data_IF_648623761504
#
_entry.id   IF_648623761504
#
_cell.length_a   1.000
_cell.length_b   1.000
_cell.length_c   1.000
_cell.angle_alpha   90.00
_cell.angle_beta   90.00
_cell.angle_gamma   90.00
#
_symmetry.space_group_name_H-M   'P 1'
#
loop_
_entity.id
_entity.type
_entity.pdbx_description
1 polymer ?
#
# COMPACT_ATOMS: atom_id res chain seq x y z
N UNK A 1 -25.27 -24.24 -5.86
CA UNK A 1 -25.18 -23.85 -4.15
C UNK A 1 -25.40 -22.33 -4.73
N UNK A 2 -26.32 -21.51 -3.88
CA UNK A 2 -25.99 -19.88 -4.04
C UNK A 2 -25.19 -19.87 -3.16
N UNK A 3 -23.99 -19.56 -3.43
CA UNK A 3 -23.13 -18.75 -2.20
C UNK A 3 -23.61 -17.49 -1.87
N UNK A 4 -24.24 -17.66 -0.13
CA UNK A 4 -24.54 -16.33 0.55
C UNK A 4 -23.51 -15.17 0.44
N UNK A 5 -23.46 -14.08 -0.39
CA UNK A 5 -22.58 -13.19 -0.25
C UNK A 5 -23.00 -12.47 0.68
N UNK A 6 -21.78 -12.49 1.67
CA UNK A 6 -21.54 -11.90 2.55
C UNK A 6 -22.69 -10.10 2.66
N UNK A 7 -22.71 -9.28 3.46
CA UNK A 7 -22.90 -7.89 3.07
C UNK A 7 -21.38 -6.95 3.42
N UNK A 8 -21.18 -6.17 2.94
CA UNK A 8 -19.79 -5.53 3.18
C UNK A 8 -19.49 -4.94 4.55
N UNK A 9 -20.56 -4.75 5.41
CA UNK A 9 -20.60 -4.49 6.88
C UNK A 9 -19.76 -5.81 7.74
N UNK A 10 -20.55 -6.92 7.27
CA UNK A 10 -20.25 -8.01 7.70
C UNK A 10 -18.89 -8.45 7.68
N UNK A 11 -18.68 -8.18 6.29
CA UNK A 11 -17.31 -8.23 5.62
C UNK A 11 -16.07 -7.67 6.45
N UNK A 12 -16.49 -6.64 6.71
CA UNK A 12 -15.28 -5.12 7.75
C UNK A 12 -15.48 -6.14 8.81
N UNK A 13 -16.66 -6.34 9.63
CA UNK A 13 -16.36 -7.40 10.92
C UNK A 13 -15.76 -8.43 10.94
N UNK A 14 -15.68 -8.98 10.04
CA UNK A 14 -14.98 -10.20 9.79
C UNK A 14 -13.14 -9.86 9.89
N UNK A 15 -12.98 -9.52 9.34
CA UNK A 15 -11.80 -8.91 8.67
C UNK A 15 -11.33 -7.97 10.39
N UNK A 16 -11.70 -7.26 10.65
CA UNK A 16 -11.52 -6.53 11.96
C UNK A 16 -11.52 -7.45 13.07
N UNK A 17 -12.44 -8.71 13.32
CA UNK A 17 -12.02 -9.82 13.88
C UNK A 17 -10.74 -10.68 13.78
N UNK A 18 -10.35 -10.81 12.59
CA UNK A 18 -9.43 -11.32 12.18
C UNK A 18 -7.82 -10.85 12.13
N UNK A 19 -7.86 -9.70 12.74
CA UNK A 19 -6.34 -8.46 12.46
C UNK A 19 -6.12 -8.19 11.22
N UNK A 20 -7.07 -8.00 10.02
CA UNK A 20 -6.92 -7.30 9.11
C UNK A 20 -6.23 -6.18 8.60
N UNK A 21 -5.56 -5.95 7.80
CA UNK A 21 -5.46 -4.76 7.67
C UNK A 21 -5.45 -4.24 6.37
N UNK A 22 -6.10 -3.64 6.06
CA UNK A 22 -7.03 -2.98 4.50
C UNK A 22 -6.27 -1.83 3.95
N UNK A 23 -5.52 -2.36 2.77
CA UNK A 23 -4.20 -1.22 2.32
C UNK A 23 -5.09 -0.78 1.18
N UNK A 24 -4.95 0.73 1.06
CA UNK A 24 -5.29 1.01 -0.25
C UNK A 24 -3.70 0.56 -0.91
N UNK A 25 -4.68 -0.21 -2.51
CA UNK A 25 -3.95 -1.00 -3.71
C UNK A 25 -3.18 0.20 -4.25
N UNK A 26 -3.42 1.28 -4.89
CA UNK A 26 -2.23 2.02 -5.38
C UNK A 26 -0.90 2.23 -4.30
N UNK A 27 -1.18 2.82 -3.08
CA UNK A 27 -0.32 3.04 -2.26
C UNK A 27 0.32 1.55 -1.86
N UNK A 28 -0.03 0.34 -1.96
CA UNK A 28 0.63 -0.67 -1.23
C UNK A 28 1.74 -1.10 -2.72
N UNK A 29 0.97 -0.81 -4.02
CA UNK A 29 2.28 -1.05 -5.24
C UNK A 29 3.31 -0.09 -5.56
N UNK A 30 3.07 0.90 -5.16
CA UNK A 30 3.90 2.10 -5.38
C UNK A 30 5.34 2.01 -5.21
N UNK A 31 5.87 0.76 -4.29
CA UNK A 31 7.30 0.61 -3.90
C UNK A 31 8.06 1.20 -3.09
N UNK A 32 7.24 2.49 -2.54
CA UNK A 32 7.51 3.38 -1.32
C UNK A 32 8.24 2.78 -0.29
N UNK A 33 7.98 1.49 -0.52
CA UNK A 33 8.30 0.60 1.57
C UNK A 33 9.47 0.09 1.39
N UNK A 34 10.71 -0.20 1.58
CA UNK A 34 11.85 -0.70 1.36
C UNK A 34 12.27 -2.17 2.19
N UNK A 35 12.66 -3.24 2.01
CA UNK A 35 12.63 -4.50 2.96
C UNK A 35 13.45 -3.73 4.21
N UNK A 36 14.48 -3.24 3.85
CA UNK A 36 15.55 -1.91 5.49
C UNK A 36 16.21 -0.95 4.65
N UNK A 37 16.09 0.00 5.42
CA UNK A 37 16.76 1.48 4.89
C UNK A 37 18.21 1.18 6.21
N UNK A 38 19.13 1.21 5.40
CA UNK A 38 20.41 0.43 5.96
C UNK A 38 21.02 2.06 6.03
N UNK A 39 21.22 2.70 7.04
CA UNK A 39 21.71 4.22 7.53
C UNK A 39 23.28 3.37 7.57
N UNK A 40 24.34 4.24 7.39
CA UNK A 40 25.61 4.46 8.22
C UNK A 40 25.38 5.81 9.25
N UNK A 41 26.31 5.20 10.00
CA UNK A 41 26.63 6.48 11.25
C UNK A 41 26.46 8.00 10.79
N UNK A 42 25.72 8.72 11.34
CA UNK A 42 25.69 10.05 11.07
C UNK A 42 24.83 10.32 9.70
N UNK A 43 24.36 9.43 9.06
CA UNK A 43 23.47 9.71 8.11
C UNK A 43 21.92 9.40 8.22
N UNK A 44 21.03 10.41 7.50
CA UNK A 44 19.58 10.67 7.87
C UNK A 44 18.78 10.05 6.30
N UNK A 45 17.97 9.23 6.74
CA UNK A 45 16.96 8.65 5.85
C UNK A 45 17.41 9.39 4.52
N UNK A 46 17.35 8.73 2.83
CA UNK A 46 17.12 9.26 1.80
C UNK A 46 15.44 9.89 1.94
N UNK A 47 15.43 10.59 0.56
CA UNK A 47 13.86 11.26 0.42
C UNK A 47 13.75 10.92 -0.59
N UNK A 48 12.44 10.48 -1.13
CA UNK A 48 12.10 9.68 -2.11
C UNK A 48 11.28 10.86 -2.85
N UNK A 49 11.23 11.48 -3.72
CA UNK A 49 11.08 12.35 -4.58
C UNK A 49 10.25 11.61 -5.61
N UNK A 50 8.49 12.45 -6.41
CA UNK A 50 8.50 11.78 -7.36
C UNK A 50 8.15 10.09 -7.68
N UNK A 51 7.84 9.61 -6.79
CA UNK A 51 7.73 8.01 -6.65
C UNK A 51 5.98 8.43 -7.27
N UNK A 52 5.56 7.64 -8.34
CA UNK A 52 4.44 7.91 -9.33
C UNK A 52 4.06 6.29 -9.24
N UNK A 53 3.07 5.72 -8.84
CA UNK A 53 2.06 4.84 -9.13
C UNK A 53 0.76 5.14 -9.75
N UNK A 54 0.41 4.54 -11.19
CA UNK A 54 -0.89 4.66 -11.61
C UNK A 54 -1.93 4.01 -10.91
N UNK A 55 -3.51 4.16 -11.30
CA UNK A 55 -4.62 3.36 -10.65
C UNK A 55 -5.69 4.11 -11.35
N UNK A 56 -6.69 2.84 -11.53
CA UNK A 56 -8.07 3.38 -12.24
C UNK A 56 -8.66 4.74 -12.14
N UNK A 57 -8.46 5.22 -11.58
CA UNK A 57 -8.88 6.53 -11.63
C UNK A 57 -7.82 7.62 -11.59
N UNK A 58 -6.79 7.42 -12.00
CA UNK A 58 -5.50 8.38 -12.27
C UNK A 58 -4.30 7.68 -11.39
N UNK A 59 -3.65 9.24 -11.00
CA UNK A 59 -2.13 8.89 -10.39
C UNK A 59 -2.21 9.28 -9.20
N UNK A 60 -1.02 8.19 -8.02
CA UNK A 60 -0.80 9.01 -7.15
C UNK A 60 0.92 9.19 -7.23
N UNK A 61 1.53 10.09 -6.82
CA UNK A 61 2.69 10.82 -6.50
C UNK A 61 2.91 10.67 -5.14
N UNK A 62 3.93 10.46 -4.85
CA UNK A 62 4.75 10.75 -3.40
C UNK A 62 6.15 11.10 -2.86
N UNK A 63 5.93 11.81 -2.41
CA UNK A 63 7.19 12.86 -1.76
C UNK A 63 7.35 12.47 -0.08
N UNK A 64 8.52 12.70 0.72
CA UNK A 64 8.79 12.03 1.41
C UNK A 64 10.12 11.02 2.17
N UNK A 65 10.18 10.76 3.62
CA UNK A 65 11.59 10.14 3.61
C UNK A 65 11.43 8.57 3.23
N UNK A 66 12.28 7.93 3.33
CA UNK A 66 12.58 6.39 2.81
C UNK A 66 11.91 5.91 4.04
N UNK A 67 10.72 5.23 3.87
CA UNK A 67 10.34 4.11 4.43
C UNK A 67 10.84 2.67 4.42
N UNK A 68 10.70 1.94 6.03
CA UNK A 68 11.20 0.44 5.45
C UNK A 68 9.96 -0.77 6.25
N UNK A 69 10.42 -2.22 5.94
CA UNK A 69 9.30 -2.45 6.81
C UNK A 69 8.40 -2.58 7.64
N UNK A 70 9.24 -2.08 8.82
CA UNK A 70 8.80 -1.53 10.25
C UNK A 70 7.77 -0.34 10.33
N UNK A 71 8.03 0.43 9.21
CA UNK A 71 7.24 2.02 9.07
C UNK A 71 6.06 1.07 8.80
N UNK A 72 5.91 0.35 7.64
CA UNK A 72 4.68 -0.27 7.03
C UNK A 72 4.25 -1.33 8.08
N UNK A 73 4.94 -1.97 9.17
CA UNK A 73 4.34 -2.61 9.96
C UNK A 73 3.58 -1.49 11.21
N UNK A 74 3.93 -0.32 11.75
CA UNK A 74 2.85 0.26 12.03
C UNK A 74 1.77 1.05 11.36
N UNK A 75 1.74 1.55 9.94
CA UNK A 75 0.46 1.71 9.24
C UNK A 75 -0.10 0.93 9.42
N UNK A 76 0.04 -0.54 8.98
CA UNK A 76 -0.91 -1.02 8.75
C UNK A 76 -1.36 -1.85 10.31
N UNK A 77 -0.34 -1.29 11.27
CA UNK A 77 -1.32 -1.80 12.30
C UNK A 77 -2.35 -0.59 12.98
N UNK A 78 -1.56 0.56 12.74
CA UNK A 78 -3.06 1.79 12.99
C UNK A 78 -4.64 1.50 11.42
N UNK A 79 -3.92 1.10 10.69
CA UNK A 79 -4.95 0.36 9.52
C UNK A 79 -6.24 -0.57 10.03
N UNK A 80 -5.34 -1.43 10.82
CA UNK A 80 -6.25 -2.64 11.12
C UNK A 80 -6.73 -2.62 12.84
N UNK A 81 -6.46 -1.58 13.65
CA UNK A 81 -7.01 -0.84 14.49
C UNK A 81 -8.12 -0.28 14.76
N UNK A 82 -7.68 0.63 13.45
CA UNK A 82 -8.79 1.74 12.73
C UNK A 82 -10.03 1.13 12.08
N UNK A 83 -9.79 -0.16 11.41
CA UNK A 83 -11.32 -1.07 11.10
C UNK A 83 -11.80 -1.71 12.40
N UNK A 84 -11.32 -2.38 13.71
CA UNK A 84 -11.66 -2.67 14.70
C UNK A 84 -12.65 -1.54 15.45
N UNK A 85 -12.47 0.03 15.10
CA UNK A 85 -12.64 0.74 15.89
C UNK A 85 -13.86 1.41 14.67
N UNK A 86 -13.99 1.09 13.42
CA UNK A 86 -14.48 1.47 12.08
C UNK A 86 -16.50 1.59 12.88
N UNK A 87 -16.82 0.61 13.50
CA UNK A 87 -18.47 0.78 13.60
C UNK A 87 -18.63 1.57 15.17
N UNK A 88 -17.73 2.46 15.54
CA UNK A 88 -18.01 3.38 16.41
C UNK A 88 -18.57 4.77 15.67
N UNK A 89 -18.13 4.53 14.13
CA UNK A 89 -18.71 6.23 13.43
C UNK A 89 -18.48 7.68 13.90
N UNK A 90 -18.30 7.84 15.17
CA UNK A 90 -18.06 9.43 15.55
C UNK A 90 -16.50 9.90 15.04
N UNK A 91 -15.49 9.19 14.89
CA UNK A 91 -14.35 9.57 14.32
C UNK A 91 -14.12 9.57 12.87
N UNK A 92 -15.37 9.68 11.78
CA UNK A 92 -15.20 10.32 10.51
C UNK A 92 -15.42 11.68 10.76
N UNK A 93 -14.27 12.17 9.86
CA UNK A 93 -14.43 14.14 9.51
C UNK A 93 -14.33 14.61 8.06
N UNK A 94 -14.94 15.65 7.81
CA UNK A 94 -14.51 15.76 6.89
C UNK A 94 -12.64 16.23 6.50
N UNK A 95 -11.76 16.17 5.94
CA UNK A 95 -10.61 15.96 6.14
C UNK A 95 -10.27 17.37 6.23
N UNK A 96 -10.60 18.72 5.79
CA UNK A 96 -10.60 19.80 5.79
C UNK A 96 -10.49 20.62 7.23
N UNK A 97 -11.97 19.70 8.03
CA UNK A 97 -11.63 19.71 9.33
C UNK A 97 -10.55 19.52 10.53
N UNK A 98 -9.67 18.61 9.55
CA UNK A 98 -8.42 18.03 10.34
C UNK A 98 -7.06 18.64 9.95
N UNK A 99 -6.45 19.16 11.55
CA UNK A 99 -5.77 20.26 11.27
C UNK A 99 -4.16 19.23 10.86
N UNK A 100 -3.39 19.79 9.65
CA UNK A 100 -2.62 19.13 9.57
C UNK A 100 -2.47 18.18 8.57
N UNK A 101 -3.70 17.62 8.00
CA UNK A 101 -4.23 16.46 7.48
C UNK A 101 -3.78 17.04 6.08
N UNK A 102 -4.59 18.09 5.11
CA UNK A 102 -4.08 18.98 3.82
C UNK A 102 -3.27 19.00 3.85
N UNK A 103 -1.62 19.17 2.53
CA UNK A 103 -1.10 20.12 2.31
C UNK A 103 -1.17 21.32 2.10
N UNK A 104 -0.67 22.24 2.51
CA UNK A 104 -0.81 23.77 1.58
C UNK A 104 -1.21 23.74 0.36
N UNK A 105 -2.27 24.11 0.14
CA UNK A 105 -2.60 24.50 -1.31
C UNK A 105 -2.86 25.44 -1.70
N UNK A 106 -2.65 26.06 -2.94
CA UNK A 106 -2.72 27.82 -3.46
C UNK A 106 -4.28 27.98 -3.09
N UNK A 107 -4.21 29.38 -2.94
CA UNK A 107 -5.91 29.75 -2.46
C UNK A 107 -6.60 29.80 -3.35
N UNK A 108 -6.50 29.73 -4.34
CA UNK A 108 -7.29 29.94 -5.54
C UNK A 108 -7.68 28.08 -6.37
N UNK A 109 -6.77 27.37 -6.05
CA UNK A 109 -7.31 25.61 -5.95
C UNK A 109 -7.79 25.02 -4.66
N UNK A 110 -9.16 25.12 -4.76
CA UNK A 110 -9.36 23.97 -3.68
C UNK A 110 -8.57 22.52 -3.53
N UNK A 111 -8.45 22.32 -2.72
CA UNK A 111 -7.63 20.86 -2.59
C UNK A 111 -8.54 19.85 -2.61
N UNK A 112 -9.01 18.83 -3.51
CA UNK A 112 -9.89 18.02 -4.09
C UNK A 112 -9.99 16.98 -2.54
N UNK A 113 -8.91 16.89 -1.96
CA UNK A 113 -9.49 15.94 -0.79
C UNK A 113 -10.21 16.95 0.43
N UNK A 114 -10.35 17.85 0.37
CA UNK A 114 -11.21 19.15 1.59
C UNK A 114 -12.11 18.39 1.98
N UNK A 115 -13.32 17.43 0.84
CA UNK A 115 -14.45 17.00 1.38
C UNK A 115 -14.50 15.79 1.94
N UNK A 116 -13.57 15.38 1.64
CA UNK A 116 -13.15 13.48 1.73
C UNK A 116 -13.16 13.13 3.45
N UNK A 117 -13.91 12.22 3.40
CA UNK A 117 -13.78 11.61 4.78
C UNK A 117 -12.81 11.05 5.28
N UNK A 118 -12.05 11.64 6.58
CA UNK A 118 -11.13 10.93 6.86
C UNK A 118 -10.79 9.90 8.18
N UNK A 119 -10.46 9.22 8.63
CA UNK A 119 -10.69 8.60 9.88
C UNK A 119 -9.81 8.78 11.16
N UNK A 120 -9.81 9.16 12.56
CA UNK A 120 -9.48 9.22 13.56
C UNK A 120 -9.37 8.65 14.41
N UNK A 121 -7.74 7.30 14.22
CA UNK A 121 -8.10 6.16 15.11
C UNK A 121 -7.37 7.00 16.85
N UNK A 122 -8.06 6.72 17.44
CA UNK A 122 -7.83 7.05 19.28
C UNK A 122 -7.49 5.63 19.67
N UNK A 123 -5.98 5.62 20.12
CA UNK A 123 -5.30 4.16 20.46
C UNK A 123 -4.16 4.23 21.49
N UNK A 124 -3.36 3.19 21.75
CA UNK A 124 -2.17 3.69 22.53
C UNK A 124 -0.65 3.01 22.42
N UNK A 125 0.03 3.49 22.60
CA UNK A 125 1.78 2.85 22.03
C UNK A 125 1.74 1.22 22.17
N UNK A 126 1.03 0.94 23.51
CA UNK A 126 0.46 -0.37 23.62
C UNK A 126 0.32 -1.37 22.72
N UNK A 127 -1.49 -0.68 22.38
CA UNK A 127 -2.11 -1.65 21.29
C UNK A 127 -1.32 -2.01 19.25
N UNK A 128 -0.34 -0.52 19.58
CA UNK A 128 0.33 -0.47 18.19
C UNK A 128 1.28 -1.84 18.74
N UNK A 129 2.13 -1.80 19.72
CA UNK A 129 3.16 -2.73 19.95
C UNK A 129 2.70 -4.31 19.60
N UNK A 130 1.43 -4.57 20.26
CA UNK A 130 0.76 -6.11 20.20
C UNK A 130 0.28 -6.21 19.28
N UNK A 131 0.18 -5.26 17.70
CA UNK A 131 -0.55 -5.43 16.75
C UNK A 131 0.49 -6.07 15.76
N UNK A 132 2.65 -5.34 15.91
CA UNK A 132 3.45 -5.70 15.32
C UNK A 132 4.31 -6.64 15.71
N UNK A 133 3.59 -7.35 17.37
CA UNK A 133 4.21 -8.49 17.22
C UNK A 133 5.79 -7.82 18.60
N UNK A 134 5.77 -6.71 19.20
CA UNK A 134 6.44 -6.15 20.29
C UNK A 134 6.24 -6.51 21.65
N UNK A 135 6.74 -6.10 22.42
CA UNK A 135 6.67 -6.13 23.71
C UNK A 135 5.68 -4.84 23.90
N UNK A 136 4.76 -5.36 24.53
CA UNK A 136 4.16 -3.31 24.76
C UNK A 136 4.73 -2.97 26.05
N UNK A 137 5.67 -3.56 26.76
CA UNK A 137 6.46 -2.82 27.82
C UNK A 137 7.87 -2.56 27.05
N UNK A 138 8.55 -2.42 26.38
CA UNK A 138 9.87 -1.99 25.56
C UNK A 138 9.67 -0.74 24.90
N UNK A 139 9.94 0.14 26.26
CA UNK A 139 10.21 1.49 25.74
C UNK A 139 11.13 1.81 24.41
N UNK A 140 11.80 1.64 24.22
CA UNK A 140 12.47 1.26 22.63
C UNK A 140 11.40 1.19 21.59
N UNK A 141 10.41 -0.15 22.03
CA UNK A 141 9.78 -0.41 20.61
C UNK A 141 8.81 0.86 20.62
N UNK A 142 8.43 1.75 21.64
CA UNK A 142 7.81 2.75 21.90
C UNK A 142 8.27 4.04 21.10
N UNK A 143 9.42 4.20 20.94
CA UNK A 143 10.25 4.98 20.97
C UNK A 143 10.25 5.39 19.24
N UNK A 144 10.55 3.57 18.44
CA UNK A 144 10.70 3.08 17.50
C UNK A 144 9.16 3.40 16.78
N UNK A 145 8.04 3.24 17.26
CA UNK A 145 6.78 3.65 16.99
C UNK A 145 6.53 5.07 16.58
N UNK A 146 6.85 6.23 17.15
CA UNK A 146 6.76 7.62 17.70
C UNK A 146 7.51 7.81 16.85
N UNK A 147 8.77 7.49 15.92
CA UNK A 147 9.60 7.82 15.22
C UNK A 147 9.12 7.37 14.03
N UNK A 148 8.38 6.39 13.41
CA UNK A 148 7.50 5.63 12.83
C UNK A 148 6.40 6.55 12.21
N UNK A 149 5.52 7.14 13.07
CA UNK A 149 4.88 7.67 13.13
C UNK A 149 5.14 9.56 11.97
N UNK A 150 6.20 10.22 13.04
CA UNK A 150 6.79 11.00 12.43
C UNK A 150 7.12 10.95 11.05
N UNK A 151 7.64 9.82 11.01
CA UNK A 151 8.05 9.62 9.44
C UNK A 151 7.08 9.29 8.42
N UNK A 152 6.10 8.52 8.67
CA UNK A 152 4.63 8.30 7.85
C UNK A 152 4.04 10.04 7.38
N UNK A 153 3.84 10.75 8.84
CA UNK A 153 3.18 11.99 8.53
C UNK A 153 3.82 12.70 8.16
N UNK A 154 5.18 12.88 7.90
CA UNK A 154 5.87 13.67 6.72
C UNK A 154 5.83 13.49 5.73
N UNK A 155 5.49 12.07 4.95
CA UNK A 155 5.01 11.42 3.51
C UNK A 155 3.62 12.65 3.17
N UNK A 156 3.85 13.30 1.93
CA UNK A 156 3.00 14.07 0.72
C UNK A 156 2.70 12.75 0.31
N UNK A 157 0.92 12.58 -0.21
CA UNK A 157 0.59 11.92 -1.31
C UNK A 157 -0.43 12.84 -1.75
N UNK A 158 0.27 12.82 -3.25
CA UNK A 158 -1.03 14.00 -4.58
C UNK A 158 -1.39 12.60 -5.16
N UNK A 159 -2.83 12.75 -5.04
CA UNK A 159 -3.57 11.93 -6.18
C UNK A 159 -4.29 12.72 -6.80
N UNK A 160 -3.84 12.33 -8.36
CA UNK A 160 -4.65 13.44 -9.33
C UNK A 160 -5.66 12.41 -10.26
N UNK A 161 -6.98 12.95 -10.58
CA UNK A 161 -7.51 12.25 -11.62
C UNK A 161 -8.27 13.57 -12.81
N UNK A 162 -7.91 13.38 -13.78
CA UNK A 162 -8.19 14.31 -14.65
C UNK A 162 -7.41 15.77 -14.20
N UNK A 163 -8.44 16.42 -14.24
CA UNK A 163 -7.45 18.00 -13.98
C UNK A 163 -7.84 18.56 -12.60
N UNK A 164 -7.82 18.01 -11.65
CA UNK A 164 -8.17 17.31 -9.83
C UNK A 164 -6.98 17.05 -9.59
N UNK A 165 -6.54 17.97 -8.39
CA UNK A 165 -5.36 17.16 -7.41
C UNK A 165 -6.08 17.10 -5.91
N UNK A 166 -5.61 15.91 -5.29
CA UNK A 166 -5.47 15.79 -4.09
C UNK A 166 -4.08 15.84 -3.27
N UNK A 167 -4.17 16.68 -2.56
CA UNK A 167 -2.73 17.06 -1.48
C UNK A 167 -3.09 16.57 0.10
N UNK A 168 -1.96 15.17 0.82
CA UNK A 168 -2.71 14.89 1.71
C UNK A 168 -1.29 14.24 2.17
N UNK A 169 -1.21 14.56 3.91
CA UNK A 169 -0.43 14.00 4.18
C UNK A 169 -0.77 12.36 4.54
N UNK A 170 0.28 11.30 4.52
CA UNK A 170 -0.24 9.97 4.33
C UNK A 170 -1.08 9.36 6.02
N UNK A 171 -0.33 10.30 6.46
CA UNK A 171 -1.22 10.00 8.07
C UNK A 171 -1.15 11.53 8.81
N UNK A 172 -2.08 11.96 9.51
CA UNK A 172 -1.80 13.25 10.20
C UNK A 172 -2.20 13.39 11.71
N UNK A 173 -1.65 13.48 12.50
CA UNK A 173 -1.41 13.30 13.96
C UNK A 173 -0.74 12.28 14.81
N UNK A 174 0.08 12.72 15.66
CA UNK A 174 0.42 11.79 16.57
C UNK A 174 0.49 12.87 17.77
N UNK A 175 -0.98 13.29 18.69
CA UNK A 175 -1.05 13.83 19.39
C UNK A 175 -0.33 12.58 20.83
N UNK A 176 0.94 12.84 21.19
CA UNK A 176 0.98 11.99 22.38
C UNK A 176 0.74 12.61 24.13
N UNK A 177 0.17 12.19 24.94
CA UNK A 177 0.75 12.65 25.89
C UNK A 177 0.61 11.46 27.06
N UNK A 178 1.98 11.20 27.22
CA UNK A 178 2.34 10.32 27.90
C UNK A 178 2.82 9.40 27.54
N UNK A 179 2.42 8.01 28.13
CA UNK A 179 2.47 6.20 27.57
C UNK A 179 1.23 5.90 26.81
N UNK A 180 0.24 7.06 27.32
CA UNK A 180 -1.71 5.57 27.19
C UNK A 180 -2.42 6.42 26.15
N UNK A 181 -1.93 7.59 25.24
CA UNK A 181 -2.68 8.09 24.12
C UNK A 181 -2.07 8.25 22.87
N UNK A 182 -2.49 7.84 21.32
CA UNK A 182 -1.91 7.98 20.26
C UNK A 182 -3.38 8.16 19.57
N UNK A 183 -3.22 9.26 19.21
CA UNK A 183 -4.09 9.62 18.33
C UNK A 183 -3.40 9.50 16.70
N UNK A 184 -4.17 9.00 15.63
CA UNK A 184 -3.21 9.22 14.51
C UNK A 184 -4.52 9.11 13.07
N UNK A 185 -4.71 10.01 12.26
CA UNK A 185 -5.68 10.13 11.56
C UNK A 185 -5.52 9.67 10.31
N UNK A 186 -5.71 8.52 9.51
CA UNK A 186 -5.94 8.04 8.16
C UNK A 186 -6.27 9.10 7.38
N UNK A 187 -5.60 9.33 6.07
CA UNK A 187 -5.88 10.10 4.88
C UNK A 187 -7.45 9.52 4.69
N UNK A 188 -7.86 10.50 3.26
CA UNK A 188 -9.02 9.65 2.57
C UNK A 188 -8.88 8.62 2.19
N UNK A 189 -8.01 8.39 1.17
CA UNK A 189 -7.37 6.88 0.67
C UNK A 189 -7.61 5.38 1.46
N UNK A 190 -6.52 5.66 2.75
CA UNK A 190 -6.77 4.58 3.73
C UNK A 190 -8.05 4.37 4.59
N UNK A 191 -8.75 5.66 4.94
CA UNK A 191 -10.02 5.43 5.46
C UNK A 191 -11.14 4.61 4.57
N UNK A 192 -11.22 5.31 3.16
CA UNK A 192 -11.79 4.58 2.15
C UNK A 192 -11.46 2.86 1.96
N UNK A 193 -10.14 2.51 2.10
CA UNK A 193 -9.81 1.20 2.15
C UNK A 193 -10.46 0.54 2.96
N UNK A 194 -9.94 1.19 4.54
CA UNK A 194 -10.91 0.71 5.66
C UNK A 194 -12.19 0.38 5.26
N UNK A 195 -12.80 1.59 4.87
CA UNK A 195 -14.79 1.38 4.77
C UNK A 195 -14.51 0.52 3.69
N UNK A 196 -13.84 -0.20 2.71
CA UNK A 196 -14.12 -0.80 1.55
C UNK A 196 -14.64 -0.14 0.73
N UNK A 197 -14.82 0.89 0.51
CA UNK A 197 -15.23 1.93 -0.59
C UNK A 197 -14.57 2.55 -1.49
N UNK A 198 -12.93 1.58 -1.80
CA UNK A 198 -11.96 2.01 -2.37
C UNK A 198 -11.29 0.48 -2.68
N UNK A 199 -10.46 0.55 -3.69
CA UNK A 199 -9.67 -0.74 -3.88
C UNK A 199 -8.75 -1.05 -3.24
N UNK A 200 -9.10 -2.33 -2.38
CA UNK A 200 -7.58 -2.72 -0.96
C UNK A 200 -6.94 -4.23 -0.99
N UNK A 201 -6.00 -4.02 -0.57
CA UNK A 201 -4.99 -5.21 0.02
C UNK A 201 -5.55 -5.76 1.30
N UNK A 202 -5.84 -7.09 1.41
CA UNK A 202 -6.02 -7.52 3.22
C UNK A 202 -5.10 -8.12 3.54
N UNK A 203 -4.47 -8.03 4.75
CA UNK A 203 -2.91 -8.10 5.28
C UNK A 203 -3.34 -8.53 6.53
N UNK A 204 -2.74 -9.90 6.60
CA UNK A 204 -3.06 -10.23 7.73
C UNK A 204 -2.08 -9.97 8.67
N UNK A 205 -2.21 -8.86 9.89
CA UNK A 205 -1.46 -8.77 10.46
C UNK A 205 -1.08 -10.22 11.39
N UNK A 206 -1.16 -10.89 11.92
CA UNK A 206 -1.05 -12.19 12.39
C UNK A 206 0.27 -12.84 11.46
N UNK A 207 0.14 -12.66 10.47
CA UNK A 207 1.56 -13.42 9.21
C UNK A 207 2.09 -12.82 9.12
N UNK A 208 2.26 -10.93 9.24
CA UNK A 208 2.65 -9.94 8.75
C UNK A 208 4.06 -9.77 9.52
N UNK A 209 3.55 -9.95 11.32
CA UNK A 209 4.97 -9.50 12.20
C UNK A 209 5.84 -11.07 11.92
N UNK A 210 5.64 -12.28 11.43
CA UNK A 210 5.79 -13.53 11.38
C UNK A 210 7.20 -13.40 10.30
N UNK A 211 6.98 -12.72 9.49
CA UNK A 211 8.33 -12.53 7.92
C UNK A 211 9.25 -12.06 8.60
N UNK A 212 10.08 -11.80 7.56
CA UNK A 212 11.33 -11.31 7.56
C UNK A 212 10.96 -9.91 6.97
N UNK A 213 12.16 -9.21 7.06
CA UNK A 213 11.61 -7.70 6.67
C UNK A 213 11.37 -7.58 4.95
N UNK A 214 11.95 -8.60 4.36
CA UNK A 214 11.51 -9.02 2.87
C UNK A 214 10.48 -9.63 2.40
N UNK A 215 9.87 -10.55 3.63
CA UNK A 215 8.65 -11.11 3.32
C UNK A 215 7.32 -10.22 3.81
N UNK A 216 7.61 -9.46 4.87
CA UNK A 216 6.78 -8.12 4.86
C UNK A 216 6.62 -7.39 3.66
N UNK A 217 7.49 -7.24 2.93
CA UNK A 217 6.93 -6.06 1.99
C UNK A 217 6.59 -6.80 0.82
N UNK A 218 6.82 -7.92 0.95
CA UNK A 218 6.78 -8.94 -0.47
C UNK A 218 5.11 -9.81 -0.17
N UNK A 219 4.78 -9.85 1.43
CA UNK A 219 3.53 -10.09 1.29
C UNK A 219 2.46 -9.32 1.02
N UNK A 220 2.81 -8.00 1.35
CA UNK A 220 1.94 -6.70 1.20
C UNK A 220 1.44 -6.09 0.18
N UNK A 221 2.89 -6.71 -0.71
CA UNK A 221 3.06 -5.82 -2.39
C UNK A 221 1.72 -7.23 -2.82
N UNK A 222 2.23 -8.49 -2.67
CA UNK A 222 1.55 -9.38 -3.27
C UNK A 222 -0.20 -9.33 -2.74
N UNK A 223 -0.59 -9.02 -1.26
CA UNK A 223 -1.74 -8.77 -1.28
C UNK A 223 -2.37 -7.33 -1.68
N UNK A 224 -1.94 -6.85 -2.21
CA UNK A 224 -2.11 -5.39 -3.10
C UNK A 224 -2.64 -5.74 -4.42
N UNK A 225 -1.07 -6.77 -4.91
CA UNK A 225 -1.58 -7.26 -6.32
C UNK A 225 -2.38 -8.06 -6.50
N UNK A 226 -2.77 -9.07 -6.25
CA UNK A 226 -3.63 -9.92 -5.99
C UNK A 226 -4.48 -9.62 -4.69
N UNK A 227 -5.39 -8.91 -4.52
CA UNK A 227 -6.28 -9.04 -3.54
C UNK A 227 -7.23 -10.46 -3.61
N UNK A 228 -7.43 -10.69 -4.43
CA UNK A 228 -9.15 -11.87 -4.27
C UNK A 228 -8.20 -12.94 -4.61
N UNK A 229 -8.77 -13.96 -4.56
CA UNK A 229 -8.40 -15.63 -4.87
C UNK A 229 -7.90 -15.55 -5.85
N UNK A 230 -7.00 -16.86 -6.74
CA UNK A 230 -7.02 -17.04 -8.07
C UNK A 230 -5.53 -17.12 -8.49
N UNK A 231 -4.70 -17.63 -9.87
CA UNK A 231 -3.71 -16.91 -10.05
C UNK A 231 -3.06 -16.19 -10.35
N UNK A 232 -2.09 -15.91 -10.36
CA UNK A 232 -1.64 -14.73 -10.68
C UNK A 232 -0.54 -15.05 -12.07
N UNK A 233 -0.48 -14.22 -12.72
CA UNK A 233 0.13 -14.24 -14.09
C UNK A 233 1.93 -14.30 -13.57
N UNK A 234 2.47 -15.16 -14.25
CA UNK A 234 4.17 -15.56 -13.87
C UNK A 234 4.74 -14.15 -14.08
N UNK A 235 5.56 -13.91 -12.97
CA UNK A 235 6.39 -12.86 -12.57
C UNK A 235 8.04 -13.23 -12.79
N UNK A 236 8.87 -12.09 -13.14
CA UNK A 236 10.45 -12.71 -13.07
C UNK A 236 10.95 -12.19 -11.73
N UNK A 237 12.06 -13.11 -11.31
CA UNK A 237 11.84 -13.09 -9.87
C UNK A 237 13.02 -11.43 -9.74
N UNK A 238 13.81 -11.13 -10.68
CA UNK A 238 14.03 -9.48 -11.18
C UNK A 238 13.21 -8.48 -11.31
N UNK A 239 12.12 -8.82 -11.85
CA UNK A 239 10.45 -7.52 -12.00
C UNK A 239 10.24 -8.00 -10.54
N UNK A 240 9.78 -8.56 -9.58
CA UNK A 240 9.15 -8.95 -8.61
C UNK A 240 10.31 -8.58 -7.25
N UNK A 241 12.05 -8.70 -7.77
CA UNK A 241 12.51 -8.06 -7.00
C UNK A 241 12.83 -6.23 -6.65
N UNK A 242 12.07 -6.22 -7.78
CA UNK A 242 12.31 -4.27 -8.45
C UNK A 242 11.45 -3.80 -7.52
N UNK A 243 9.91 -4.37 -7.49
CA UNK A 243 8.47 -4.42 -6.70
C UNK A 243 9.04 -4.18 -5.43
N UNK A 244 9.60 -4.89 -4.32
CA UNK A 244 10.17 -5.34 -3.26
C UNK A 244 11.00 -4.56 -3.11
N UNK A 245 12.09 -3.98 -3.62
CA UNK A 245 13.02 -2.64 -2.98
C UNK A 245 12.61 -1.17 -3.65
N UNK A 246 11.61 -1.08 -4.48
CA UNK A 246 11.37 0.20 -5.14
C UNK A 246 12.47 0.59 -6.36
N UNK A 247 13.47 -0.32 -6.80
CA UNK A 247 14.55 0.11 -7.93
C UNK A 247 15.11 -0.99 -8.33
N UNK A 248 16.04 -0.79 -9.37
CA UNK A 248 16.81 -2.19 -10.27
C UNK A 248 17.84 -2.18 -9.23
N UNK A 249 18.77 -3.23 -9.28
CA UNK A 249 19.98 -3.73 -8.79
C UNK A 249 20.72 -4.46 -10.01
N UNK A 250 21.59 -3.93 -9.80
CA UNK A 250 22.96 -4.88 -10.77
C UNK A 250 24.37 -5.15 -10.01
N UNK A 251 24.61 -6.37 -10.68
CA UNK A 251 25.94 -7.37 -10.64
C UNK A 251 25.74 -8.15 -9.22
N UNK A 252 26.00 -8.24 -8.14
CA UNK A 252 26.04 -9.09 -6.79
C UNK A 252 24.62 -8.64 -6.16
N UNK A 253 24.52 -7.42 -5.99
CA UNK A 253 23.24 -6.76 -5.30
C UNK A 253 21.89 -6.92 -5.60
N UNK A 254 21.99 -7.24 -7.53
CA UNK A 254 20.76 -8.20 -7.87
C UNK A 254 20.81 -9.77 -7.62
N UNK A 255 22.03 -10.57 -7.30
CA UNK A 255 22.17 -11.57 -7.05
C UNK A 255 21.56 -12.04 -5.43
N UNK A 256 22.00 -11.14 -4.54
CA UNK A 256 21.88 -11.18 -3.37
C UNK A 256 20.10 -10.92 -3.01
N UNK A 257 19.62 -9.80 -3.63
CA UNK A 257 18.22 -9.38 -3.31
C UNK A 257 17.50 -10.40 -4.40
N UNK A 258 17.87 -11.35 -5.33
CA UNK A 258 17.05 -12.57 -5.39
C UNK A 258 17.29 -13.76 -4.88
N UNK A 259 17.85 -14.17 -3.67
CA UNK A 259 18.63 -15.05 -3.36
C UNK A 259 17.58 -14.48 -1.70
N UNK A 260 17.69 -13.21 -0.80
CA UNK A 260 16.50 -13.18 0.07
C UNK A 260 15.21 -12.89 -0.85
N UNK A 261 14.89 -13.12 -1.77
CA UNK A 261 13.35 -13.17 -1.87
C UNK A 261 13.12 -14.50 -2.29
N UNK A 262 13.83 -15.48 -2.25
CA UNK A 262 13.56 -17.06 -2.86
C UNK A 262 13.25 -17.45 -1.07
N UNK A 263 14.08 -16.95 -0.19
CA UNK A 263 13.75 -16.99 1.21
C UNK A 263 12.40 -16.52 1.66
N UNK A 264 12.19 -15.09 1.17
CA UNK A 264 10.89 -14.04 1.06
C UNK A 264 9.85 -15.15 1.21
N UNK A 265 9.62 -15.65 -0.16
CA UNK A 265 8.64 -16.51 -0.76
C UNK A 265 8.67 -18.17 -0.14
N UNK A 266 9.36 -18.83 -0.07
CA UNK A 266 9.62 -19.91 1.11
C UNK A 266 8.61 -19.55 2.57
N UNK A 267 8.59 -18.09 3.48
CA UNK A 267 8.38 -17.74 4.27
C UNK A 267 6.72 -17.58 4.19
N UNK A 268 6.07 -17.66 2.98
CA UNK A 268 4.90 -16.55 2.56
C UNK A 268 3.67 -18.11 2.99
N UNK A 269 2.47 -17.83 4.13
CA UNK A 269 1.52 -18.84 4.52
C UNK A 269 1.31 -19.83 3.33
N UNK A 270 0.91 -20.89 3.37
CA UNK A 270 0.87 -22.05 2.26
C UNK A 270 -0.90 -22.08 2.58
N UNK A 271 -1.33 -21.86 3.38
CA UNK A 271 -2.95 -22.30 3.58
C UNK A 271 -3.49 -20.39 2.72
N UNK A 272 -2.45 -19.66 2.19
CA UNK A 272 -2.78 -18.51 1.70
C UNK A 272 -1.97 -18.50 0.57
N UNK A 273 -1.33 -19.11 -0.06
CA UNK A 273 -0.22 -18.49 -1.12
C UNK A 273 0.19 -20.05 -1.59
N UNK A 274 -0.45 -20.15 -3.16
CA UNK A 274 0.56 -21.41 -3.66
C UNK A 274 2.12 -20.79 -4.41
N UNK A 275 3.01 -21.20 -4.25
CA UNK A 275 4.37 -20.45 -4.88
C UNK A 275 4.86 -21.55 -5.28
N UNK A 276 5.37 -21.51 -6.45
CA UNK A 276 6.30 -21.99 -7.81
C UNK A 276 7.23 -21.30 -8.20
N UNK A 277 8.59 -22.03 -8.19
CA UNK A 277 9.87 -20.96 -8.64
C UNK A 277 9.96 -22.02 -10.19
N UNK A 278 10.27 -21.80 -11.53
CA UNK A 278 10.85 -22.54 -12.62
C UNK A 278 11.72 -21.55 -12.87
N UNK A 279 13.29 -21.76 -12.88
CA UNK A 279 14.42 -21.21 -13.18
C UNK A 279 14.70 -19.65 -12.22
N UNK A 280 14.20 -18.33 -13.37
CA UNK A 280 13.50 -17.03 -12.72
C UNK A 280 12.33 -16.80 -12.78
N UNK A 281 11.03 -17.54 -13.02
CA UNK A 281 10.09 -17.28 -12.89
C UNK A 281 9.25 -17.76 -11.51
N UNK A 282 8.54 -16.63 -11.20
CA UNK A 282 7.73 -17.05 -10.06
C UNK A 282 6.03 -17.15 -10.66
N UNK A 283 5.28 -18.42 -10.28
CA UNK A 283 4.15 -18.97 -10.55
C UNK A 283 3.70 -18.72 -8.71
N UNK A 284 2.57 -17.67 -9.05
CA UNK A 284 1.90 -17.25 -7.31
C UNK A 284 0.28 -17.52 -7.38
N UNK A 285 -0.29 -18.14 -6.58
CA UNK A 285 -1.43 -18.45 -6.62
C UNK A 285 -2.23 -17.57 -5.14
N UNK A 286 -3.15 -16.92 -4.95
CA UNK A 286 -3.91 -16.86 -3.93
C UNK A 286 -5.32 -17.40 -3.46
N UNK A 287 -4.72 -18.44 -2.30
CA UNK A 287 -5.67 -19.83 -2.12
C UNK A 287 -6.90 -18.31 -1.66
N UNK A 288 -7.97 -19.56 -1.94
CA UNK A 288 -9.14 -19.20 -1.54
C UNK A 288 -9.38 -19.08 0.34
N UNK A 289 -9.20 -17.97 1.76
CA UNK A 289 -9.21 -18.25 2.55
C UNK A 289 -10.45 -18.21 3.44
N UNK A 290 -11.15 -17.25 2.37
CA UNK A 290 -12.69 -16.42 2.92
C UNK A 290 -13.30 -16.79 1.67
N UNK A 291 -14.91 -17.83 2.01
CA UNK A 291 -15.72 -17.82 0.51
C UNK A 291 -16.37 -16.68 0.36
N UNK A 292 -16.26 -15.27 0.45
CA UNK A 292 -16.40 -14.02 0.04
C UNK A 292 -16.24 -13.82 -1.25
N UNK A 293 -17.16 -12.76 -2.37
CA UNK A 293 -17.02 -12.85 -3.50
C UNK A 293 -15.91 -11.76 -3.87
N UNK A 294 -15.12 -12.43 -4.85
CA UNK A 294 -13.78 -11.54 -5.28
C UNK A 294 -13.90 -9.87 -4.88
N UNK A 295 -12.89 -9.08 -4.25
CA UNK A 295 -12.59 -8.18 -4.66
C UNK A 295 -12.09 -7.68 -5.59
N UNK A 296 -12.43 -6.07 -5.91
CA UNK A 296 -12.57 -5.76 -7.11
C UNK A 296 -11.24 -4.69 -7.40
N UNK A 297 -10.90 -6.08 -8.36
CA UNK A 297 -9.53 -5.74 -9.15
C UNK A 297 -8.97 -4.29 -9.36
N UNK A 298 -7.94 -3.89 -9.20
CA UNK A 298 -7.01 -2.74 -10.02
C UNK A 298 -6.55 -3.58 -11.05
N UNK A 299 -6.89 -3.21 -12.01
CA UNK A 299 -6.43 -3.85 -13.23
C UNK A 299 -4.81 -3.12 -13.41
N UNK A 300 -3.94 -3.72 -13.01
CA UNK A 300 -2.67 -3.13 -13.46
C UNK A 300 -2.74 -3.31 -14.73
N UNK A 301 -2.09 -2.55 -15.86
CA UNK A 301 -2.67 -2.11 -16.86
C UNK A 301 -3.33 -2.82 -17.83
N UNK A 302 -3.95 -3.95 -17.85
CA UNK A 302 -4.74 -4.48 -19.03
C UNK A 302 -6.52 -4.47 -18.86
N UNK A 303 -7.08 -3.75 -19.60
CA UNK A 303 -8.27 -3.88 -19.64
C UNK A 303 -9.69 -3.74 -18.30
N UNK A 304 -10.41 -3.00 -18.49
CA UNK A 304 -12.15 -2.69 -18.62
C UNK A 304 -12.42 -1.54 -17.83
N UNK A 305 -13.41 -0.76 -18.75
CA UNK A 305 -13.68 0.64 -18.30
C UNK A 305 -14.92 1.27 -17.89
N UNK A 306 -15.12 0.44 -16.52
CA UNK A 306 -16.40 0.40 -16.08
C UNK A 306 -16.56 1.00 -14.74
N UNK A 307 -15.45 1.64 -13.98
CA UNK A 307 -16.24 2.59 -12.70
C UNK A 307 -15.17 3.63 -12.59
N UNK A 308 -15.20 4.14 -13.31
CA UNK A 308 -14.97 5.55 -13.27
C UNK A 308 -16.96 6.06 -12.69
N UNK A 309 -16.91 6.94 -11.94
CA UNK A 309 -17.86 7.51 -11.38
C UNK A 309 -18.53 8.46 -13.02
N UNK A 310 -20.03 8.34 -13.45
CA UNK A 310 -20.49 9.01 -14.45
C UNK A 310 -19.96 10.14 -15.53
N UNK A 311 -19.10 11.17 -14.24
CA UNK A 311 -18.83 11.87 -14.85
C UNK A 311 -17.14 12.22 -14.89
N UNK A 312 -16.49 10.80 -15.29
CA UNK A 312 -15.20 10.42 -15.30
C UNK A 312 -14.44 9.97 -16.48
N UNK A 313 -15.87 9.73 -17.35
CA UNK A 313 -15.58 8.93 -18.40
C UNK A 313 -15.06 8.81 -20.01
N UNK A 314 -14.56 10.39 -20.18
CA UNK A 314 -13.83 11.08 -21.59
C UNK A 314 -12.55 11.20 -21.52
N UNK A 315 -11.82 9.95 -21.63
CA UNK A 315 -10.63 10.18 -22.33
C UNK A 315 -9.81 8.73 -22.09
N UNK A 316 -9.77 7.95 -22.98
CA UNK A 316 -9.03 6.81 -23.23
C UNK A 316 -7.70 6.82 -23.73
N UNK A 317 -6.50 6.96 -22.34
CA UNK A 317 -5.42 7.95 -23.06
C UNK A 317 -4.33 6.24 -23.32
N UNK A 318 -3.74 5.96 -24.32
CA UNK A 318 -3.17 4.52 -25.28
C UNK A 318 -1.92 4.28 -23.96
N UNK A 319 -1.60 3.42 -23.70
CA UNK A 319 -0.29 3.54 -22.88
C UNK A 319 1.08 2.91 -24.16
N UNK A 320 2.25 3.37 -23.33
CA UNK A 320 3.61 3.18 -24.01
C UNK A 320 3.61 2.21 -24.65
N UNK A 321 3.43 0.95 -23.70
CA UNK A 321 3.26 -0.52 -24.85
C UNK A 321 2.21 -0.90 -25.72
N UNK A 322 1.21 -0.61 -25.81
CA UNK A 322 0.00 -0.56 -26.70
C UNK A 322 0.44 0.41 -27.89
N UNK A 323 1.79 0.94 -28.21
CA UNK A 323 1.81 2.17 -28.87
C UNK A 323 3.05 1.09 -30.19
N UNK A 324 3.52 0.19 -29.60
CA UNK A 324 4.21 -0.70 -30.63
C UNK A 324 5.63 0.04 -31.56
N UNK A 325 6.33 0.83 -31.11
CA UNK A 325 7.30 1.11 -31.19
C UNK A 325 7.97 0.41 -31.74
N UNK A 326 8.05 0.39 -33.11
CA UNK A 326 9.63 -0.19 -33.72
C UNK A 326 10.43 0.67 -33.84
N UNK A 327 11.07 -0.17 -33.17
CA UNK A 327 13.02 0.98 -33.66
C UNK A 327 13.35 1.23 -35.15
N UNK A 328 13.96 1.96 -35.45
CA UNK A 328 13.83 2.69 -36.87
C UNK A 328 14.75 1.38 -38.11
N UNK A 329 13.79 1.32 -38.93
CA UNK A 329 14.15 0.11 -39.74
C UNK A 329 15.27 0.33 -40.41
N UNK A 330 16.05 -0.12 -40.75
CA UNK A 330 17.64 -0.16 -41.58
C UNK A 330 17.07 0.28 -43.00
N UNK A 331 17.64 1.81 -43.44
CA UNK A 331 17.35 1.94 -44.82
C UNK A 331 18.38 0.94 -45.41
N UNK A 332 17.89 0.10 -46.78
CA UNK A 332 18.42 -0.57 -47.62
C UNK A 332 19.35 0.68 -48.75
N UNK A 333 20.71 0.33 -48.47
CA UNK A 333 20.97 0.64 -50.26
C UNK A 333 20.21 0.21 -51.43
N UNK A 334 20.39 1.06 -52.12
CA UNK A 334 20.17 1.38 -53.54
C UNK A 334 19.36 2.22 -54.31
N UNK A 335 19.49 3.01 -55.10
CA UNK A 335 21.05 3.38 -56.02
C UNK A 335 20.67 4.19 -56.79
N UNK A 336 21.55 5.28 -56.89
CA UNK A 336 22.24 6.22 -58.25
C UNK A 336 22.96 7.49 -57.96
#
# INVERSE_FOLDING_TARGET
MAQSKLSPAARREMDARHGVARQDMALGLSGLVKPAVRLKKGQKRGFIENLRQSWNGGEIILNGPEIDAQDLGVLLACAALALRDADRHADLKQSVDIEGLLATSPKNQPNAAADKDAFTLETTLAALCREIGRDPEDGRAHQMIRDSLVRLSSIVTTATSGARGAFTHLIAGGAWEGRNAVSVTLNYRLTRAMLGEGSFGRVRMQVFRNLSPVGQVLYHWLACWRPGYGTCPPIGLGTLARHVWGEDAKGATARERRQQLRKALAELPTDEWSVGIDRQLVHIERKNIDSGPEPVFLTTPTRVPDYASPSENRGRIKLPHEMGERGPLAASRRGL
#
